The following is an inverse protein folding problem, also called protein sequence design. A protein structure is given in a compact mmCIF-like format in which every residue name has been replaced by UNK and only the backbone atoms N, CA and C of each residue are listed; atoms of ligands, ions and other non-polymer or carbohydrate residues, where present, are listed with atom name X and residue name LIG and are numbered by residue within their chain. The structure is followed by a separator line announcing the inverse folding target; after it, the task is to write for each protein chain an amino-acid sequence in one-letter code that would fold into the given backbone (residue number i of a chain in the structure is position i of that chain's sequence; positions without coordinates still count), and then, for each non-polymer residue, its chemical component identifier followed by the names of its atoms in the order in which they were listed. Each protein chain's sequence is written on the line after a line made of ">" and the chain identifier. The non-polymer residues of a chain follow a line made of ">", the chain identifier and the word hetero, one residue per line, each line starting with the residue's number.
data_IF_746020486589
#
_entry.id   IF_746020486589
#
_cell.length_a   1.000
_cell.length_b   1.000
_cell.length_c   1.000
_cell.angle_alpha   90.00
_cell.angle_beta   90.00
_cell.angle_gamma   90.00
#
_symmetry.space_group_name_H-M   'P 1'
#
loop_
_entity.id
_entity.type
_entity.pdbx_description
1 polymer ?
#
# COMPACT_ATOMS: atom_id res chain seq x y z
N UNK A 1 -21.63 -8.17 -24.34
CA UNK A 1 -21.64 -7.84 -22.83
C UNK A 1 -20.25 -7.49 -22.38
N UNK A 2 -20.14 -6.45 -21.70
CA UNK A 2 -19.07 -5.81 -20.63
C UNK A 2 -19.84 -5.93 -19.28
N UNK A 3 -18.99 -7.20 -18.76
CA UNK A 3 -19.27 -7.63 -17.37
C UNK A 3 -18.92 -6.31 -16.05
N UNK A 4 -19.63 -5.87 -15.48
CA UNK A 4 -19.87 -4.78 -14.58
C UNK A 4 -18.80 -4.59 -13.66
N UNK A 5 -17.40 -4.74 -13.86
CA UNK A 5 -16.13 -4.92 -13.39
C UNK A 5 -15.08 -3.51 -13.70
N UNK A 6 -15.54 -2.99 -14.24
CA UNK A 6 -14.35 -1.38 -15.03
C UNK A 6 -14.91 -0.18 -13.46
N UNK A 7 -16.08 -0.42 -13.29
CA UNK A 7 -16.55 1.01 -12.45
C UNK A 7 -16.13 0.89 -10.78
N UNK A 8 -15.37 -0.18 -9.92
CA UNK A 8 -15.59 -0.22 -8.85
C UNK A 8 -14.24 0.50 -8.13
N UNK A 9 -14.56 1.69 -7.01
CA UNK A 9 -13.19 2.05 -6.45
C UNK A 9 -12.43 1.68 -5.73
N UNK A 10 -11.82 1.75 -4.80
CA UNK A 10 -11.05 0.95 -3.81
C UNK A 10 -12.08 0.70 -2.61
N UNK A 11 -12.46 -0.77 -2.68
CA UNK A 11 -13.57 -1.59 -1.72
C UNK A 11 -12.63 -2.11 -0.42
N UNK A 12 -13.24 -1.79 0.66
CA UNK A 12 -12.41 -1.92 2.44
C UNK A 12 -12.38 -3.89 1.96
N UNK A 13 -11.67 -4.13 2.43
CA UNK A 13 -11.07 -5.41 2.74
C UNK A 13 -11.30 -6.41 3.80
N UNK A 14 -12.23 -7.22 4.81
CA UNK A 14 -12.26 -7.92 5.97
C UNK A 14 -12.36 -9.24 5.48
N UNK A 15 -11.88 -9.86 6.67
CA UNK A 15 -11.40 -9.31 7.66
C UNK A 15 -9.99 -8.82 7.33
N UNK A 16 -9.36 -8.28 7.98
CA UNK A 16 -7.90 -7.35 7.93
C UNK A 16 -6.86 -8.02 7.65
N UNK A 17 -5.97 -8.14 6.54
CA UNK A 17 -4.87 -8.88 6.22
C UNK A 17 -3.80 -8.50 7.53
N UNK A 18 -3.98 -7.60 7.59
CA UNK A 18 -3.10 -7.51 9.11
C UNK A 18 -3.98 -6.67 10.20
N UNK A 19 -3.78 -7.10 11.33
CA UNK A 19 -4.76 -6.99 12.20
C UNK A 19 -4.84 -5.71 13.05
N UNK A 20 -6.00 -5.34 12.44
CA UNK A 20 -5.89 -3.68 12.90
C UNK A 20 -5.99 -2.25 11.89
N UNK A 21 -5.23 -3.10 11.24
CA UNK A 21 -5.19 -2.06 9.48
C UNK A 21 -6.03 -1.59 9.12
N UNK A 22 -6.78 -0.54 8.82
CA UNK A 22 -8.05 -0.47 7.62
C UNK A 22 -7.37 -0.80 6.17
N UNK A 23 -7.67 -1.36 5.43
CA UNK A 23 -7.00 -1.89 4.28
C UNK A 23 -8.50 -1.64 2.97
N UNK A 24 -8.18 -1.63 1.66
CA UNK A 24 -9.08 -1.43 0.84
C UNK A 24 -7.93 -1.99 -0.41
N UNK A 25 -9.14 -2.26 -1.79
CA UNK A 25 -8.50 -2.80 -2.73
C UNK A 25 -9.17 -2.44 -3.85
N UNK A 26 -8.38 -2.41 -5.20
CA UNK A 26 -9.12 -2.80 -6.11
C UNK A 26 -8.61 -3.79 -7.34
N UNK A 27 -9.46 -4.67 -7.58
CA UNK A 27 -9.12 -5.52 -8.23
C UNK A 27 -9.56 -5.40 -10.02
N UNK A 28 -8.31 -6.05 -10.77
CA UNK A 28 -9.02 -6.09 -12.71
C UNK A 28 -8.74 -7.77 -12.94
N UNK A 29 -9.33 -7.65 -14.16
CA UNK A 29 -9.59 -9.22 -14.62
C UNK A 29 -8.28 -9.81 -14.67
N UNK A 30 -7.68 -8.80 -15.01
CA UNK A 30 -6.25 -9.58 -15.91
C UNK A 30 -5.04 -8.32 -15.28
N UNK A 31 -4.77 -8.78 -14.41
CA UNK A 31 -3.87 -8.14 -13.60
C UNK A 31 -2.56 -8.70 -13.96
N UNK A 32 -1.50 -7.35 -14.14
CA UNK A 32 0.11 -7.79 -14.11
C UNK A 32 0.79 -7.89 -13.06
N UNK A 33 0.57 -6.90 -11.67
CA UNK A 33 1.04 -6.82 -10.64
C UNK A 33 -0.20 -6.16 -9.47
N UNK A 34 0.35 -6.01 -8.26
CA UNK A 34 -0.48 -5.65 -7.13
C UNK A 34 0.75 -4.10 -6.64
N UNK A 35 0.03 -3.11 -7.37
CA UNK A 35 0.29 -2.19 -6.71
C UNK A 35 -0.01 -2.17 -5.50
N UNK A 36 0.92 -1.70 -4.42
CA UNK A 36 0.44 -0.75 -2.99
C UNK A 36 0.92 0.41 -2.63
N UNK A 37 -0.02 1.26 -2.42
CA UNK A 37 0.18 2.64 -1.92
C UNK A 37 0.51 2.84 -0.96
N UNK A 38 1.12 3.92 -0.57
CA UNK A 38 1.28 4.40 1.32
C UNK A 38 1.37 5.95 0.97
N UNK A 39 0.66 6.41 1.97
CA UNK A 39 -0.17 7.83 2.42
C UNK A 39 1.32 8.38 3.08
N UNK A 40 1.43 9.70 2.95
CA UNK A 40 2.17 10.40 3.97
C UNK A 40 1.48 10.78 4.98
N UNK A 41 2.04 11.49 5.83
CA UNK A 41 1.39 12.47 6.99
C UNK A 41 0.13 13.43 6.70
N UNK A 42 -0.72 13.19 8.07
CA UNK A 42 -2.06 13.90 7.89
C UNK A 42 -2.64 13.57 6.73
N UNK A 43 -2.58 12.21 6.18
CA UNK A 43 -3.32 11.61 4.71
C UNK A 43 -3.74 10.25 5.31
N UNK A 44 -4.92 10.01 4.22
CA UNK A 44 -5.40 8.33 4.38
C UNK A 44 -5.47 7.86 2.92
N UNK A 45 -5.44 6.31 2.96
CA UNK A 45 -5.10 5.26 2.12
C UNK A 45 -6.42 5.61 0.70
N UNK A 46 -7.51 6.19 1.26
CA UNK A 46 -8.34 6.53 0.37
C UNK A 46 -8.02 7.71 -0.54
N UNK A 47 -7.08 8.18 -0.44
CA UNK A 47 -6.32 9.46 -1.28
C UNK A 47 -5.96 8.90 -2.53
N UNK A 48 -5.59 7.46 -2.82
CA UNK A 48 -5.02 7.14 -3.92
C UNK A 48 -6.29 6.27 -4.66
N UNK A 49 -7.50 6.74 -4.78
CA UNK A 49 -8.97 6.58 -4.94
C UNK A 49 -9.12 6.94 -6.98
N UNK A 50 -8.36 7.88 -6.89
CA UNK A 50 -8.41 8.31 -8.48
C UNK A 50 -6.98 7.75 -9.18
N UNK A 51 -6.18 7.58 -8.39
CA UNK A 51 -5.08 6.73 -8.85
C UNK A 51 -5.45 5.14 -9.12
N UNK A 52 -5.96 4.83 -8.18
CA UNK A 52 -6.81 3.50 -8.56
C UNK A 52 -7.27 3.31 -10.04
N UNK A 53 -8.24 3.88 -9.70
CA UNK A 53 -9.31 3.72 -11.47
C UNK A 53 -8.69 4.00 -12.69
N UNK A 54 -7.54 4.89 -12.24
CA UNK A 54 -6.73 4.36 -13.85
C UNK A 54 -5.66 3.32 -14.10
N UNK A 55 -5.40 2.79 -13.53
CA UNK A 55 -4.81 1.40 -13.28
C UNK A 55 -5.46 0.24 -13.76
N UNK A 56 -5.42 0.16 -14.46
CA UNK A 56 -6.03 -0.68 -15.93
C UNK A 56 -5.95 -2.33 -15.63
N UNK A 57 -4.21 -2.51 -15.53
CA UNK A 57 -3.86 -3.57 -15.45
C UNK A 57 -3.10 -4.15 -14.45
N UNK A 58 -3.25 -2.81 -13.10
CA UNK A 58 -3.00 -3.39 -11.82
C UNK A 58 -3.86 -3.37 -10.92
N UNK A 59 -3.82 -4.60 -9.83
CA UNK A 59 -4.78 -4.58 -8.69
C UNK A 59 -4.04 -3.14 -7.73
N UNK A 60 -4.87 -2.66 -6.62
CA UNK A 60 -4.03 -1.78 -5.99
C UNK A 60 -5.26 -1.95 -4.43
N UNK A 61 -4.16 -1.93 -4.06
CA UNK A 61 -3.90 -1.93 -2.53
C UNK A 61 -3.72 -0.51 -1.73
N UNK A 62 -4.49 -0.52 -0.92
CA UNK A 62 -4.22 0.77 -0.43
C UNK A 62 -4.55 0.76 1.22
N UNK A 63 -4.32 0.96 2.39
CA UNK A 63 -4.54 1.10 3.58
C UNK A 63 -3.71 2.59 4.58
N UNK A 64 -4.96 2.33 5.33
CA UNK A 64 -3.99 4.17 6.57
C UNK A 64 -3.67 3.24 7.46
N UNK A 65 -2.47 4.02 7.27
CA UNK A 65 -0.97 3.75 8.34
C UNK A 65 -1.59 3.21 9.61
N UNK A 66 -0.68 2.72 10.63
CA UNK A 66 -1.02 2.28 12.13
C UNK A 66 -1.03 4.07 12.61
N UNK A 67 -1.36 4.50 13.28
CA UNK A 67 -1.71 5.83 14.26
C UNK A 67 -2.56 6.97 13.19
N UNK A 68 -3.25 5.98 11.78
CA UNK A 68 -4.10 7.04 10.82
C UNK A 68 -5.46 6.20 10.74
N UNK A 69 -6.69 7.20 10.66
CA UNK A 69 -7.86 7.19 10.04
C UNK A 69 -8.44 6.13 10.78
N UNK A 70 -8.63 4.92 10.05
CA UNK A 70 -9.64 3.50 10.21
C UNK A 70 -7.89 2.65 11.25
N UNK A 71 -6.99 2.90 11.11
CA UNK A 71 -5.91 2.33 11.69
C UNK A 71 -5.77 2.96 13.06
N UNK A 72 -6.14 3.88 13.45
CA UNK A 72 -5.72 5.00 14.62
C UNK A 72 -5.64 4.48 16.05
N UNK A 73 -5.90 3.01 16.39
CA UNK A 73 -5.57 2.36 17.29
C UNK A 73 -4.51 1.42 17.43
N UNK A 74 -3.58 1.49 16.04
CA UNK A 74 -2.89 0.97 16.67
C UNK A 74 -1.06 1.40 16.94
N UNK A 75 -0.61 0.65 17.75
CA UNK A 75 0.64 0.88 18.31
C UNK A 75 1.49 0.00 18.47
N UNK A 76 2.48 0.35 18.34
CA UNK A 76 3.68 1.40 18.58
C UNK A 76 3.88 2.20 16.80
N UNK A 77 4.20 3.32 16.97
CA UNK A 77 4.15 3.85 15.82
C UNK A 77 5.77 4.50 15.11
N UNK A 78 6.34 3.58 15.36
CA UNK A 78 7.90 3.59 15.43
C UNK A 78 8.04 3.18 13.62
N UNK A 79 9.13 3.43 12.86
CA UNK A 79 9.25 3.49 11.57
C UNK A 79 9.27 2.17 11.35
N UNK A 80 10.05 0.89 12.00
CA UNK A 80 9.83 -0.32 11.78
C UNK A 80 8.56 -1.04 11.63
N UNK A 81 7.67 -0.60 12.64
CA UNK A 81 6.26 -1.38 12.50
C UNK A 81 5.31 -0.78 11.72
N UNK A 82 5.48 0.82 10.68
CA UNK A 82 5.19 0.28 9.54
C UNK A 82 5.86 0.12 8.41
N UNK A 83 7.06 -0.22 8.51
CA UNK A 83 7.82 -1.10 7.60
C UNK A 83 7.01 -2.46 7.71
N UNK A 84 6.74 -3.53 9.01
CA UNK A 84 6.22 -4.32 9.18
C UNK A 84 4.91 -4.76 8.56
N UNK A 85 4.22 -3.76 8.92
CA UNK A 85 2.74 -3.57 8.41
C UNK A 85 2.72 -3.69 6.77
N UNK A 86 3.55 -2.49 5.97
CA UNK A 86 3.47 -2.59 4.65
C UNK A 86 4.39 -3.93 4.05
N UNK A 87 4.88 -4.77 4.85
CA UNK A 87 5.49 -5.75 4.53
C UNK A 87 4.70 -7.02 4.80
N UNK A 88 3.82 -7.05 5.55
CA UNK A 88 2.74 -7.95 6.05
C UNK A 88 1.59 -7.57 5.18
N UNK A 89 1.15 -6.38 4.31
CA UNK A 89 0.43 -5.88 3.29
C UNK A 89 0.42 -6.45 1.58
N UNK A 90 2.04 -6.26 1.45
CA UNK A 90 2.42 -6.67 0.38
C UNK A 90 2.53 -7.92 0.31
N UNK A 91 2.79 -9.28 1.81
CA UNK A 91 2.55 -10.47 1.35
C UNK A 91 1.58 -11.29 1.07
N UNK A 92 0.79 -10.57 1.81
CA UNK A 92 -1.00 -10.56 1.49
C UNK A 92 -1.34 -10.02 0.16
N UNK A 93 -1.01 -9.28 -0.17
CA UNK A 93 -1.69 -8.77 -1.64
C UNK A 93 -1.39 -9.27 -2.90
N UNK A 94 0.36 -10.04 -2.55
CA UNK A 94 0.09 -11.01 -3.43
C UNK A 94 1.53 -11.62 -2.62
N UNK A 95 0.98 -12.74 -2.94
CA UNK A 95 2.06 -13.89 -1.55
C UNK A 95 3.39 -14.17 -2.61
N UNK A 96 3.01 -14.65 -4.28
CA UNK A 96 3.56 -15.55 -5.40
C UNK A 96 3.63 -14.68 -5.99
N UNK A 97 3.13 -13.08 -6.45
CA UNK A 97 3.02 -12.14 -7.29
C UNK A 97 4.42 -11.02 -7.41
N UNK A 98 4.14 -10.51 -8.34
CA UNK A 98 4.85 -9.24 -8.49
C UNK A 98 4.12 -8.18 -7.33
N UNK A 99 4.70 -7.72 -6.66
CA UNK A 99 4.61 -6.53 -6.32
C UNK A 99 5.33 -5.13 -6.64
N UNK A 100 4.57 -4.06 -6.96
CA UNK A 100 5.13 -2.69 -6.52
C UNK A 100 4.64 -1.76 -5.56
N UNK A 101 5.46 -1.05 -5.00
CA UNK A 101 5.40 -0.09 -3.84
C UNK A 101 4.84 1.02 -4.69
N UNK A 102 4.26 1.79 -4.14
CA UNK A 102 4.42 3.54 -4.13
C UNK A 102 4.16 4.40 -2.85
N UNK A 103 5.06 5.35 -2.74
CA UNK A 103 4.95 5.63 -1.46
C UNK A 103 5.22 7.40 -1.73
N UNK A 104 4.60 8.15 -1.30
CA UNK A 104 4.31 9.46 -1.26
C UNK A 104 4.57 9.82 -0.18
N UNK A 105 5.75 11.54 0.02
CA UNK A 105 6.22 11.91 1.46
C UNK A 105 6.56 10.66 2.28
N UNK A 106 5.90 10.88 3.87
CA UNK A 106 6.39 9.88 4.45
C UNK A 106 5.96 8.20 4.24
N UNK A 107 5.09 8.32 3.17
CA UNK A 107 5.08 6.55 3.03
C UNK A 107 6.06 6.32 1.78
N UNK A 108 6.86 7.70 1.33
CA UNK A 108 7.95 6.91 0.14
C UNK A 108 8.97 6.11 1.72
N UNK A 109 9.81 6.75 2.72
CA UNK A 109 10.59 6.98 3.91
C UNK A 109 10.22 4.85 4.08
N UNK A 110 8.48 4.62 4.42
CA UNK A 110 8.46 3.63 4.95
C UNK A 110 8.57 2.29 3.37
N UNK A 111 8.56 2.64 2.42
CA UNK A 111 8.34 1.90 0.93
C UNK A 111 10.12 1.74 1.13
N UNK A 112 10.77 2.34 0.94
CA UNK A 112 12.35 2.24 1.19
C UNK A 112 12.58 1.44 2.08
N UNK A 113 12.49 1.49 3.46
CA UNK A 113 12.59 1.05 4.61
C UNK A 113 12.16 -0.62 4.43
N UNK A 114 11.00 -1.12 4.06
CA UNK A 114 10.51 -1.85 3.35
C UNK A 114 11.57 -3.05 2.71
N UNK A 115 12.03 -1.92 1.61
CA UNK A 115 12.58 -2.37 0.09
C UNK A 115 14.06 -2.85 0.54
N UNK A 116 14.05 -1.89 2.08
CA UNK A 116 15.80 -2.20 2.58
C UNK A 116 15.76 -3.84 3.41
N UNK A 117 14.40 -3.67 4.65
CA UNK A 117 14.02 -4.84 5.29
C UNK A 117 13.73 -6.25 4.02
N UNK A 118 13.54 -6.29 3.12
CA UNK A 118 13.32 -7.57 2.24
C UNK A 118 13.47 -7.12 0.48
N UNK A 119 14.78 -6.93 0.25
CA UNK A 119 15.34 -6.66 -1.12
C UNK A 119 14.46 -7.36 -2.41
N UNK A 120 14.02 -8.41 -1.87
CA UNK A 120 13.06 -9.51 -2.88
C UNK A 120 11.82 -8.84 -2.69
N UNK A 121 10.82 -8.56 -1.99
CA UNK A 121 9.53 -8.32 -1.92
C UNK A 121 9.07 -7.57 -3.09
N UNK A 122 9.85 -6.67 -3.59
CA UNK A 122 9.10 -5.80 -4.86
C UNK A 122 10.25 -5.68 -5.41
N UNK A 123 9.04 -5.58 -7.04
CA UNK A 123 10.05 -5.52 -8.13
C UNK A 123 10.08 -4.19 -8.71
N UNK A 124 9.34 -3.27 -7.76
CA UNK A 124 9.71 -1.62 -8.36
C UNK A 124 9.28 -0.89 -7.19
N UNK A 125 9.82 0.07 -6.66
CA UNK A 125 9.84 1.36 -5.27
C UNK A 125 9.57 2.43 -5.99
N UNK A 126 8.55 2.84 -6.11
CA UNK A 126 8.27 4.05 -6.45
C UNK A 126 7.98 5.11 -5.57
N UNK A 127 8.83 6.22 -5.32
CA UNK A 127 8.68 7.21 -4.50
C UNK A 127 8.62 8.76 -5.25
N UNK A 128 7.44 9.20 -4.56
CA UNK A 128 7.23 11.15 -5.00
C UNK A 128 7.42 11.96 -3.47
N UNK A 129 8.38 12.15 -3.22
CA UNK A 129 8.87 13.67 -2.35
C UNK A 129 9.01 13.25 -1.37
N UNK A 130 9.75 11.96 -0.81
CA UNK A 130 10.12 11.60 -0.13
C UNK A 130 10.52 12.01 0.72
N UNK A 131 10.05 12.64 2.27
CA UNK A 131 11.71 13.65 3.21
C UNK A 131 12.61 12.50 3.73
N UNK A 132 13.50 12.96 3.66
CA UNK A 132 14.94 12.61 4.94
C UNK A 132 15.26 10.84 4.38
N UNK A 133 15.68 10.83 2.82
CA UNK A 133 16.12 9.48 2.92
C UNK A 133 17.03 9.09 3.57
N UNK A 134 17.85 9.85 4.23
CA UNK A 134 19.23 9.48 5.16
C UNK A 134 19.11 8.99 6.38
N UNK A 135 17.86 8.39 6.61
CA UNK A 135 17.43 7.90 7.79
C UNK A 135 17.41 6.27 8.05
N UNK A 136 17.55 5.77 6.38
CA UNK A 136 17.90 4.44 6.14
C UNK A 136 19.29 3.91 5.73
N UNK A 137 20.14 4.76 6.27
CA UNK A 137 21.20 3.94 6.01
C UNK A 137 22.41 4.28 7.23
#
# INVERSE_FOLDING_TARGET
>A
MATSLETRGLEPVRPSPVAGLAVARRRVAHARATLVCVHGGLDRGASFARLARRMTHLNVVTYDRRGYQGSRSLEPLGLAHHVDDLLGVARWAAPDGPVLVFGHSYGGVIALGAAVADPSRFCLVDVYEAPLPWILA
#
